data_IF_724871125485
#
_entry.id   IF_724871125485
#
_cell.length_a   1.000
_cell.length_b   1.000
_cell.length_c   1.000
_cell.angle_alpha   90.00
_cell.angle_beta   90.00
_cell.angle_gamma   90.00
#
_symmetry.space_group_name_H-M   'P 1'
#
loop_
_entity.id
_entity.type
_entity.pdbx_description
1 polymer ?
#
# COMPACT_ATOMS: atom_id res chain seq x y z
N UNK A 1 17.70 29.40 -0.71
CA UNK A 1 16.78 28.12 -0.16
C UNK A 1 16.63 27.41 -1.05
N UNK A 2 16.94 26.10 -1.25
CA UNK A 2 16.07 24.95 -1.54
C UNK A 2 14.60 24.58 -1.42
N UNK A 3 13.73 24.74 -2.37
CA UNK A 3 12.68 24.36 -1.81
C UNK A 3 12.42 22.77 -1.41
N UNK A 4 12.11 22.74 -0.18
CA UNK A 4 11.93 21.30 0.47
C UNK A 4 10.73 20.50 -0.33
N UNK A 5 11.08 19.91 -1.16
CA UNK A 5 10.30 19.16 -1.93
C UNK A 5 9.78 17.93 -1.24
N UNK A 6 8.01 17.18 -1.43
CA UNK A 6 8.71 15.84 -0.58
C UNK A 6 7.54 14.95 -1.65
N UNK A 7 7.93 13.50 -1.27
CA UNK A 7 7.65 12.88 -2.92
C UNK A 7 6.69 11.62 -2.95
N UNK A 8 5.61 12.46 -4.06
CA UNK A 8 4.28 11.70 -4.23
C UNK A 8 4.70 10.43 -4.90
N UNK A 9 4.63 9.19 -4.75
CA UNK A 9 4.33 7.86 -5.18
C UNK A 9 3.74 7.57 -5.90
N UNK A 10 3.83 7.43 -6.76
CA UNK A 10 3.03 6.75 -8.18
C UNK A 10 3.39 5.60 -8.42
N UNK A 11 3.00 4.19 -8.54
CA UNK A 11 2.99 2.90 -8.63
C UNK A 11 3.21 2.32 -9.49
N UNK A 12 3.82 2.07 -10.62
CA UNK A 12 3.55 1.75 -11.70
C UNK A 12 2.80 0.27 -12.13
N UNK A 13 1.88 0.61 -12.70
CA UNK A 13 0.72 -0.07 -13.81
C UNK A 13 1.52 -1.21 -14.50
N UNK A 14 1.28 -2.70 -14.13
CA UNK A 14 1.54 -3.36 -15.44
C UNK A 14 0.20 -3.58 -15.48
N UNK A 15 -0.65 -3.23 -16.81
CA UNK A 15 -1.54 -3.72 -16.99
C UNK A 15 -1.56 -5.10 -17.48
N UNK A 16 -2.09 -6.14 -16.89
CA UNK A 16 -2.43 -7.87 -17.80
C UNK A 16 -3.29 -7.80 -19.27
N UNK A 17 -2.74 -7.14 -20.09
CA UNK A 17 -2.85 -7.41 -21.62
C UNK A 17 -2.02 -7.38 -22.30
N UNK A 18 -1.77 -8.30 -23.29
CA UNK A 18 -1.24 -8.63 -24.75
C UNK A 18 0.03 -9.21 -24.96
N UNK A 19 0.36 -9.86 -24.47
CA UNK A 19 1.27 -10.90 -25.15
C UNK A 19 1.06 -10.98 -26.81
N UNK A 20 2.14 -9.62 -27.61
CA UNK A 20 2.42 -9.61 -28.86
C UNK A 20 2.77 -10.99 -29.36
N UNK A 21 2.37 -12.12 -30.10
CA UNK A 21 3.19 -13.40 -30.50
C UNK A 21 4.16 -12.93 -31.27
N UNK A 22 4.90 -13.49 -31.32
CA UNK A 22 6.20 -13.56 -32.20
C UNK A 22 5.65 -13.63 -34.06
N UNK A 23 6.44 -12.48 -34.90
CA UNK A 23 6.28 -12.65 -36.09
C UNK A 23 6.05 -14.01 -37.23
N UNK A 24 5.16 -14.37 -37.51
CA UNK A 24 5.38 -15.76 -38.52
C UNK A 24 5.66 -17.04 -38.32
N UNK A 25 4.87 -18.31 -38.61
CA UNK A 25 4.80 -18.98 -39.78
C UNK A 25 4.02 -19.77 -39.72
N UNK A 26 3.21 -19.85 -40.83
CA UNK A 26 1.77 -20.59 -41.30
C UNK A 26 2.12 -21.83 -41.36
N UNK A 27 0.82 -22.75 -40.36
CA UNK A 27 0.67 -23.69 -41.12
C UNK A 27 -0.72 -24.31 -39.88
N UNK A 28 -1.62 -24.93 -39.97
CA UNK A 28 -1.77 -26.32 -39.47
C UNK A 28 -2.64 -26.58 -38.03
N UNK A 29 -4.09 -26.22 -38.32
CA UNK A 29 -4.89 -26.56 -37.40
C UNK A 29 -4.87 -27.22 -35.84
N UNK A 30 -5.33 -26.45 -34.95
CA UNK A 30 -6.40 -27.80 -34.44
C UNK A 30 -6.30 -26.98 -32.62
N UNK A 31 -8.03 -26.77 -32.39
CA UNK A 31 -8.65 -26.40 -31.50
C UNK A 31 -7.98 -26.38 -29.87
N UNK A 32 -7.67 -25.72 -29.20
CA UNK A 32 -7.30 -25.90 -27.41
C UNK A 32 -7.34 -24.45 -27.19
N UNK A 33 -8.18 -24.39 -26.11
CA UNK A 33 -8.13 -23.06 -25.23
C UNK A 33 -7.11 -22.52 -24.90
N UNK A 34 -6.88 -21.85 -24.87
CA UNK A 34 -5.81 -21.03 -24.11
C UNK A 34 -6.21 -20.42 -22.93
N UNK A 35 -5.23 -20.62 -21.66
CA UNK A 35 -5.59 -20.23 -20.02
C UNK A 35 -4.95 -19.01 -20.18
N UNK A 36 -5.63 -18.19 -19.44
CA UNK A 36 -5.26 -16.74 -18.88
C UNK A 36 -4.53 -16.83 -18.18
N UNK A 37 -3.53 -16.14 -18.64
CA UNK A 37 -2.06 -16.09 -17.55
C UNK A 37 -2.01 -14.78 -16.98
N UNK A 38 -2.59 -14.92 -15.19
CA UNK A 38 -2.46 -13.68 -14.18
C UNK A 38 -1.28 -13.04 -13.88
N UNK A 39 -1.00 -11.99 -14.17
CA UNK A 39 0.26 -11.15 -14.08
C UNK A 39 0.05 -10.72 -12.42
N UNK A 40 -0.24 -11.12 -11.14
CA UNK A 40 0.23 -9.86 -10.48
C UNK A 40 1.43 -9.18 -9.70
N UNK A 41 1.41 -8.02 -9.11
CA UNK A 41 2.87 -7.28 -8.95
C UNK A 41 2.86 -7.92 -7.18
N UNK A 42 3.89 -8.68 -6.72
CA UNK A 42 4.36 -8.82 -5.20
C UNK A 42 5.02 -8.32 -4.97
N UNK A 43 4.45 -7.39 -3.88
CA UNK A 43 5.84 -6.54 -2.71
C UNK A 43 6.69 -7.62 -2.33
N UNK A 44 7.62 -7.16 -1.16
CA UNK A 44 8.94 -8.30 -0.89
C UNK A 44 8.22 -8.83 0.06
N UNK A 45 7.38 -8.19 0.93
CA UNK A 45 6.49 -8.85 1.98
C UNK A 45 6.01 -10.48 1.77
N UNK A 46 5.64 -11.02 0.09
CA UNK A 46 5.16 -12.27 0.00
C UNK A 46 6.35 -13.12 0.00
N UNK A 47 7.86 -12.47 -0.21
CA UNK A 47 8.70 -13.70 -0.91
C UNK A 47 9.03 -14.36 0.78
N UNK A 48 8.90 -13.68 2.14
CA UNK A 48 9.12 -14.68 3.06
C UNK A 48 7.54 -15.80 3.29
N UNK A 49 6.32 -15.25 2.46
CA UNK A 49 5.33 -16.37 2.34
C UNK A 49 5.59 -17.58 1.97
N UNK A 50 6.04 -17.67 0.92
CA UNK A 50 6.65 -18.54 -0.60
C UNK A 50 7.40 -19.84 -0.07
N UNK A 51 7.72 -19.84 1.38
CA UNK A 51 8.55 -20.98 1.72
C UNK A 51 7.93 -21.98 2.89
N UNK A 52 6.81 -22.93 2.31
CA UNK A 52 6.40 -23.68 2.98
C UNK A 52 5.95 -25.29 1.97
N UNK A 53 6.15 -24.96 1.09
CA UNK A 53 6.39 -25.95 -0.19
C UNK A 53 8.18 -26.72 -0.58
N UNK A 54 8.60 -27.43 -0.45
CA UNK A 54 9.81 -28.26 -0.69
C UNK A 54 10.14 -28.02 -2.46
N UNK A 55 9.25 -27.81 -3.19
CA UNK A 55 9.58 -27.72 -4.80
C UNK A 55 9.37 -26.36 -5.41
N UNK A 56 8.71 -25.04 -4.79
CA UNK A 56 8.82 -24.02 -6.21
C UNK A 56 10.28 -23.34 -6.06
N UNK A 57 10.76 -23.41 -7.40
CA UNK A 57 11.73 -22.80 -8.30
C UNK A 57 11.30 -21.47 -8.80
N UNK A 58 12.05 -20.17 -7.89
CA UNK A 58 11.87 -19.21 -8.65
C UNK A 58 12.62 -18.40 -9.43
N UNK A 59 12.02 -18.37 -10.83
CA UNK A 59 13.14 -17.83 -11.93
C UNK A 59 12.65 -15.98 -12.04
N UNK A 60 13.87 -15.76 -11.35
CA UNK A 60 14.15 -14.47 -11.31
C UNK A 60 13.89 -14.10 -13.37
N UNK A 61 13.40 -13.92 -13.75
CA UNK A 61 13.19 -13.42 -14.98
C UNK A 61 13.47 -11.96 -14.84
N UNK A 62 14.51 -11.00 -14.67
CA UNK A 62 14.71 -9.45 -15.22
C UNK A 62 14.19 -9.27 -16.29
N UNK A 63 13.16 -9.19 -16.81
CA UNK A 63 12.24 -8.12 -18.15
C UNK A 63 13.01 -7.02 -17.75
N UNK A 64 13.97 -6.26 -18.04
CA UNK A 64 14.91 -5.20 -18.65
C UNK A 64 13.72 -4.81 -19.59
N UNK A 65 12.73 -3.64 -19.50
CA UNK A 65 12.02 -2.88 -20.74
C UNK A 65 12.94 -2.05 -20.98
N UNK A 66 13.66 -3.03 -22.09
CA UNK A 66 14.03 -2.01 -23.20
C UNK A 66 13.82 -0.83 -23.37
N UNK A 67 13.44 0.73 -22.92
CA UNK A 67 13.13 1.46 -23.36
C UNK A 67 14.67 2.25 -23.38
N UNK A 68 15.38 1.50 -24.32
CA UNK A 68 16.61 2.20 -24.58
C UNK A 68 16.96 2.43 -26.33
N UNK A 69 15.79 3.53 -26.57
CA UNK A 69 16.00 4.95 -27.77
C UNK A 69 15.14 5.64 -27.89
N UNK A 70 15.02 6.49 -27.99
CA UNK A 70 14.59 8.10 -28.45
C UNK A 70 12.86 7.98 -28.07
N UNK A 71 12.66 7.72 -26.93
CA UNK A 71 11.31 8.51 -26.46
C UNK A 71 11.66 10.14 -25.91
N UNK A 72 11.31 10.70 -26.71
CA UNK A 72 10.83 12.34 -26.38
C UNK A 72 10.25 12.61 -25.18
N UNK A 73 10.64 12.85 -24.62
CA UNK A 73 9.91 13.01 -22.68
C UNK A 73 8.91 14.25 -23.05
N UNK A 74 7.61 12.92 -23.76
CA UNK A 74 6.59 14.02 -23.56
C UNK A 74 5.84 14.23 -22.20
N UNK A 75 6.38 15.05 -22.22
CA UNK A 75 5.69 15.83 -20.74
C UNK A 75 4.44 15.17 -20.21
N UNK A 76 4.09 14.27 -20.00
CA UNK A 76 2.53 14.06 -19.41
C UNK A 76 2.21 14.79 -18.83
N UNK A 77 0.45 15.62 -19.23
CA UNK A 77 0.27 16.46 -18.46
C UNK A 77 -0.40 16.08 -17.09
N UNK A 78 -0.15 15.00 -17.05
CA UNK A 78 -0.67 14.39 -15.09
C UNK A 78 0.51 14.43 -14.86
N UNK A 79 2.00 14.74 -14.46
CA UNK A 79 2.87 15.13 -13.95
C UNK A 79 3.46 16.13 -13.58
N UNK A 80 2.60 17.28 -13.90
CA UNK A 80 2.76 18.87 -13.25
C UNK A 80 2.12 18.87 -11.86
N UNK A 81 3.04 18.93 -11.10
CA UNK A 81 2.30 18.80 -9.50
C UNK A 81 1.43 19.57 -9.65
N UNK A 82 1.10 21.06 -9.88
CA UNK A 82 0.17 21.78 -10.00
C UNK A 82 -1.60 21.32 -11.08
N UNK A 83 -1.25 20.38 -11.30
CA UNK A 83 -2.20 20.11 -12.24
C UNK A 83 -3.64 18.69 -10.70
N UNK A 84 -2.10 18.59 -9.45
CA UNK A 84 -2.85 17.36 -8.42
C UNK A 84 -4.18 18.31 -7.68
N UNK A 85 -4.97 18.16 -8.03
CA UNK A 85 -6.19 18.86 -7.45
C UNK A 85 -7.42 17.53 -7.31
N UNK A 86 -6.94 16.67 -5.89
CA UNK A 86 -8.02 15.56 -5.75
C UNK A 86 -9.45 16.41 -4.88
N UNK A 87 -10.43 16.05 -5.08
CA UNK A 87 -11.47 15.58 -5.19
C UNK A 87 -12.36 14.95 -3.96
N UNK A 88 -11.31 13.79 -4.16
CA UNK A 88 -12.03 12.40 -3.19
C UNK A 88 -10.50 11.86 -2.45
N UNK A 89 -10.39 11.58 -2.04
CA UNK A 89 -8.58 11.00 -0.61
C UNK A 89 -9.47 9.81 -0.02
N UNK A 90 -9.14 8.73 -0.44
CA UNK A 90 -9.45 7.15 0.45
C UNK A 90 -7.87 7.29 1.57
N UNK A 91 -8.31 7.00 2.65
CA UNK A 91 -7.53 7.47 3.58
C UNK A 91 -7.40 6.13 4.48
N UNK A 92 -6.26 5.29 4.16
CA UNK A 92 -5.75 3.74 4.69
C UNK A 92 -5.25 3.81 6.10
N UNK A 93 -5.58 3.44 6.94
CA UNK A 93 -5.60 3.65 8.27
C UNK A 93 -4.09 2.32 9.02
N UNK A 94 -3.39 2.45 10.07
CA UNK A 94 -2.54 1.20 10.23
C UNK A 94 -4.24 1.02 11.64
N UNK A 95 -3.96 -0.45 10.71
CA UNK A 95 -4.87 -1.61 12.71
C UNK A 95 -3.61 -1.43 13.75
N UNK A 96 -4.07 -0.53 14.24
CA UNK A 96 -3.00 -0.96 16.11
C UNK A 96 -3.23 -2.47 16.52
N UNK A 97 -2.27 -2.71 17.51
CA UNK A 97 -2.49 -4.13 18.20
C UNK A 97 -3.68 -4.12 19.11
N UNK A 98 -3.69 -3.09 20.00
CA UNK A 98 -5.03 -2.95 20.71
C UNK A 98 -6.21 -2.96 19.83
N UNK A 99 -6.39 -2.04 18.56
CA UNK A 99 -8.01 -2.52 18.24
C UNK A 99 -8.00 -3.63 17.20
N UNK A 100 -7.21 -4.25 17.06
CA UNK A 100 -7.21 -5.52 16.27
C UNK A 100 -7.66 -6.65 17.53
N UNK A 101 -6.85 -6.19 19.12
CA UNK A 101 -7.06 -7.11 20.18
C UNK A 101 -8.91 -6.94 20.32
N UNK A 102 -9.25 -5.61 19.91
CA UNK A 102 -10.65 -5.06 20.20
C UNK A 102 -11.82 -6.12 19.59
N UNK A 103 -11.22 -6.04 18.03
CA UNK A 103 -12.18 -6.79 17.08
C UNK A 103 -12.20 -8.50 16.92
N UNK A 104 -11.14 -8.52 17.36
CA UNK A 104 -11.13 -10.46 18.07
C UNK A 104 -11.82 -10.74 19.09
N UNK A 105 -12.23 -9.56 20.20
CA UNK A 105 -13.02 -9.74 21.34
C UNK A 105 -13.58 -9.15 21.41
N UNK A 106 -14.93 -9.15 20.26
CA UNK A 106 -16.07 -7.92 20.39
C UNK A 106 -17.08 -8.35 21.30
N UNK A 107 -17.22 -9.17 22.01
CA UNK A 107 -17.84 -10.03 23.22
C UNK A 107 -17.43 -9.26 24.33
N UNK A 108 -16.20 -8.87 24.72
CA UNK A 108 -15.43 -8.50 25.68
C UNK A 108 -15.64 -7.03 25.94
N UNK A 109 -16.18 -6.53 27.37
CA UNK A 109 -16.00 -5.21 27.88
C UNK A 109 -14.02 -5.01 27.98
N UNK A 110 -14.08 -3.04 27.95
CA UNK A 110 -12.56 -2.95 27.81
C UNK A 110 -12.05 -3.53 29.42
N UNK A 111 -12.77 -3.51 30.03
CA UNK A 111 -11.60 -3.95 31.15
C UNK A 111 -11.63 -5.20 31.48
N UNK A 112 -12.39 -6.38 30.74
CA UNK A 112 -12.57 -7.29 30.40
C UNK A 112 -10.90 -8.21 29.64
N UNK A 113 -10.79 -6.88 28.79
CA UNK A 113 -10.06 -6.51 27.25
C UNK A 113 -8.47 -6.45 27.88
N UNK A 114 -8.13 -5.68 28.89
CA UNK A 114 -7.26 -5.49 29.88
C UNK A 114 -7.06 -6.42 30.46
N UNK A 115 -7.85 -6.94 31.18
CA UNK A 115 -7.27 -8.27 32.28
C UNK A 115 -6.68 -8.93 31.65
N UNK A 116 -7.44 -9.73 30.43
CA UNK A 116 -6.99 -10.50 29.55
C UNK A 116 -6.13 -10.40 28.81
N UNK A 117 -5.70 -9.45 28.34
CA UNK A 117 -4.22 -8.94 27.53
C UNK A 117 -3.29 -9.21 28.61
N UNK A 118 -3.23 -8.07 30.10
CA UNK A 118 -2.17 -8.66 30.91
C UNK A 118 -1.91 -10.26 30.87
N UNK A 119 -3.13 -10.84 31.50
CA UNK A 119 -2.74 -12.21 32.09
C UNK A 119 -2.10 -13.10 30.72
N UNK A 120 -2.19 -12.24 29.60
CA UNK A 120 -1.27 -13.18 28.45
C UNK A 120 0.04 -12.37 28.24
N UNK A 121 0.48 -11.52 29.18
CA UNK A 121 2.11 -10.33 29.26
C UNK A 121 1.73 -9.29 28.56
N UNK A 122 0.98 -8.97 28.10
CA UNK A 122 0.41 -7.53 26.80
C UNK A 122 1.11 -6.43 27.88
N UNK A 123 1.46 -5.47 27.69
CA UNK A 123 1.18 -3.76 28.11
C UNK A 123 0.60 -3.19 27.83
N UNK A 124 -0.80 -3.29 28.71
CA UNK A 124 -1.90 -2.73 28.09
C UNK A 124 -2.28 -1.19 27.73
N UNK A 125 -1.41 -0.85 28.87
CA UNK A 125 -0.97 0.58 28.85
C UNK A 125 -0.47 1.33 27.31
N UNK A 126 0.24 0.43 27.34
CA UNK A 126 1.43 0.80 25.81
C UNK A 126 0.68 0.66 25.03
N UNK A 127 0.14 -0.48 24.58
CA UNK A 127 -0.75 -0.85 23.55
C UNK A 127 -1.68 0.20 23.33
N UNK A 128 -3.24 0.59 24.76
CA UNK A 128 -3.63 1.96 24.71
C UNK A 128 -2.90 3.50 24.19
N UNK A 129 -1.67 4.23 24.46
CA UNK A 129 -1.32 4.81 24.49
C UNK A 129 -0.83 4.81 22.84
N UNK A 130 -0.40 4.06 22.41
CA UNK A 130 0.11 3.84 20.82
C UNK A 130 -1.04 3.92 19.61
N UNK A 131 -2.20 3.55 20.16
CA UNK A 131 -3.43 3.16 19.51
C UNK A 131 -4.17 4.42 19.62
N UNK A 132 -3.98 5.70 20.68
CA UNK A 132 -4.30 7.19 20.65
C UNK A 132 -3.15 8.07 19.60
N UNK A 133 -2.02 7.62 19.81
CA UNK A 133 -0.87 7.99 19.14
C UNK A 133 -1.12 8.04 17.39
N UNK A 134 -1.70 6.94 17.05
CA UNK A 134 -2.42 6.49 15.93
C UNK A 134 -3.43 6.94 15.20
N UNK A 135 -4.39 7.03 16.06
CA UNK A 135 -5.72 7.79 15.84
C UNK A 135 -5.68 8.98 16.17
N UNK A 136 -5.01 9.30 16.89
CA UNK A 136 -4.59 11.25 16.48
C UNK A 136 -4.75 11.94 15.33
N UNK A 137 -3.13 11.28 14.97
CA UNK A 137 -2.86 11.59 13.31
C UNK A 137 -3.86 11.22 12.19
N UNK A 138 -4.28 10.22 12.38
CA UNK A 138 -5.63 9.62 11.58
C UNK A 138 -6.39 11.37 11.38
N UNK A 139 -6.74 11.38 12.94
CA UNK A 139 -8.12 12.32 13.27
C UNK A 139 -7.88 13.20 12.22
N UNK A 140 -6.36 13.84 12.73
CA UNK A 140 -5.97 15.48 12.37
C UNK A 140 -5.88 15.39 10.49
N UNK A 141 -5.19 14.21 9.91
CA UNK A 141 -5.23 14.37 8.61
C UNK A 141 -6.71 13.95 7.73
N UNK A 142 -7.42 13.01 8.45
CA UNK A 142 -9.44 13.15 7.88
C UNK A 142 -9.63 14.49 8.10
N UNK A 143 -9.52 15.42 9.32
CA UNK A 143 -10.03 16.77 9.06
C UNK A 143 -9.39 17.70 8.03
N UNK A 144 -8.12 17.57 7.88
CA UNK A 144 -7.40 19.13 7.44
C UNK A 144 -7.50 18.15 6.10
N UNK A 145 -8.08 17.14 5.30
CA UNK A 145 -8.07 17.19 3.96
C UNK A 145 -9.97 17.64 3.74
N UNK A 146 -10.35 17.35 4.81
CA UNK A 146 -12.16 17.58 4.66
C UNK A 146 -12.28 19.30 5.01
N UNK A 147 -11.81 19.96 5.83
CA UNK A 147 -11.51 21.08 5.98
C UNK A 147 -10.96 21.94 4.52
N UNK A 148 -10.12 21.08 3.71
CA UNK A 148 -9.73 21.85 2.64
C UNK A 148 -10.91 21.89 1.37
N UNK A 149 -12.11 20.93 2.13
CA UNK A 149 -13.46 20.25 1.02
C UNK A 149 -12.77 19.44 -0.37
N UNK A 150 -11.99 18.61 0.46
CA UNK A 150 -12.03 16.97 -0.11
C UNK A 150 -12.56 16.27 0.38
N UNK A 151 -13.61 15.02 -0.38
CA UNK A 151 -14.64 14.09 0.17
C UNK A 151 -13.46 12.83 0.64
N UNK A 152 -13.55 12.71 2.00
CA UNK A 152 -12.72 11.70 2.51
C UNK A 152 -13.54 10.51 2.90
N UNK A 153 -12.57 9.30 3.02
CA UNK A 153 -13.21 7.91 3.80
C UNK A 153 -11.99 7.09 4.10
N UNK A 154 -12.01 7.06 5.60
CA UNK A 154 -11.06 6.34 6.12
C UNK A 154 -11.37 4.94 6.12
N UNK A 155 -10.53 4.48 5.89
CA UNK A 155 -10.64 3.02 5.57
C UNK A 155 -9.57 1.66 6.78
N UNK A 156 -9.85 1.01 7.09
CA UNK A 156 -8.52 0.01 7.65
C UNK A 156 -8.82 -1.12 6.88
N UNK A 157 -7.04 -1.98 6.87
CA UNK A 157 -6.86 -3.34 6.36
C UNK A 157 -7.87 -3.98 5.55
N UNK A 158 -9.10 -4.52 6.33
CA UNK A 158 -10.03 -5.55 6.02
C UNK A 158 -11.08 -4.41 5.00
N UNK A 159 -11.20 -3.26 4.94
CA UNK A 159 -12.10 -2.45 4.06
C UNK A 159 -11.07 -1.92 2.83
N UNK A 160 -10.05 -1.95 2.87
CA UNK A 160 -9.35 -1.37 1.85
C UNK A 160 -9.53 -2.56 0.51
N UNK A 161 -10.38 -1.93 -0.34
CA UNK A 161 -10.77 -3.08 -1.74
C UNK A 161 -10.84 -1.93 -2.78
N UNK A 162 -10.84 -2.73 -4.00
CA UNK A 162 -10.71 -2.31 -5.27
C UNK A 162 -11.90 -1.22 -5.66
N UNK A 163 -13.21 -1.26 -5.19
CA UNK A 163 -14.17 -0.15 -5.30
C UNK A 163 -13.95 0.82 -4.12
N UNK A 164 -13.38 0.85 -3.33
CA UNK A 164 -12.81 2.28 -2.41
C UNK A 164 -11.22 2.18 -2.97
N UNK A 165 -10.39 2.06 -3.50
CA UNK A 165 -9.54 2.10 -4.49
C UNK A 165 -9.71 3.24 -5.66
N UNK A 166 -10.96 2.61 -6.21
CA UNK A 166 -11.41 3.39 -7.66
C UNK A 166 -12.09 4.40 -7.06
N UNK A 167 -12.80 4.57 -6.16
CA UNK A 167 -13.58 5.68 -6.05
C UNK A 167 -12.87 7.18 -5.24
N UNK A 168 -11.63 7.05 -5.08
CA UNK A 168 -10.37 8.00 -4.58
C UNK A 168 -9.99 8.48 -5.79
N UNK A 169 -9.26 9.57 -5.79
CA UNK A 169 -8.22 10.25 -6.68
C UNK A 169 -7.12 10.38 -6.40
N UNK A 170 -7.31 10.18 -5.22
CA UNK A 170 -5.41 9.89 -4.54
C UNK A 170 -6.07 8.82 -3.23
N UNK A 171 -4.89 8.17 -2.42
CA UNK A 171 -4.18 7.52 -1.39
C UNK A 171 -3.75 8.30 -0.92
N UNK A 172 -4.23 8.15 0.96
CA UNK A 172 -3.23 8.73 1.82
C UNK A 172 -3.24 7.51 2.77
N UNK A 173 -1.70 7.21 3.75
CA UNK A 173 -1.79 6.26 4.34
C UNK A 173 -1.53 7.10 5.67
N UNK A 174 -2.08 6.45 6.96
CA UNK A 174 -1.67 7.13 8.17
C UNK A 174 -1.14 5.62 9.33
N UNK A 175 0.21 5.50 8.96
CA UNK A 175 0.45 4.36 9.62
C UNK A 175 2.25 4.87 9.22
N UNK A 176 3.21 3.11 9.51
CA UNK A 176 4.35 3.52 9.07
C UNK A 176 4.33 2.66 7.95
N UNK A 177 6.05 2.47 6.95
CA UNK A 177 5.95 1.91 5.65
C UNK A 177 4.93 0.30 5.26
N UNK A 178 5.10 -0.10 6.41
CA UNK A 178 4.10 -1.17 6.44
C UNK A 178 2.29 -0.68 5.67
N UNK A 179 2.13 0.10 6.27
CA UNK A 179 0.65 0.67 5.95
C UNK A 179 0.98 1.08 4.36
N UNK A 180 1.89 2.27 4.18
CA UNK A 180 2.13 2.47 2.92
C UNK A 180 2.45 1.19 1.70
N UNK A 181 2.98 0.02 2.26
CA UNK A 181 3.13 -1.22 1.22
C UNK A 181 1.72 -1.81 1.21
N UNK A 182 1.27 -1.99 1.99
CA UNK A 182 -0.03 -2.29 2.08
C UNK A 182 -0.98 -1.82 0.76
N UNK A 183 -0.95 -0.20 0.84
CA UNK A 183 -1.21 0.51 0.43
C UNK A 183 -1.15 0.58 -1.28
N UNK A 184 0.03 0.54 -1.43
CA UNK A 184 1.04 0.24 -2.89
C UNK A 184 0.70 -1.08 -3.76
N UNK A 185 0.68 -2.12 -2.58
CA UNK A 185 0.55 -3.33 -3.24
C UNK A 185 -0.93 -3.54 -3.75
N UNK A 186 -2.00 -3.14 -3.92
CA UNK A 186 -3.08 -3.12 -4.40
C UNK A 186 -3.34 -1.70 -5.46
N UNK A 187 -2.77 -0.93 -5.64
CA UNK A 187 -2.15 0.21 -6.06
C UNK A 187 -2.26 -0.52 -7.64
N UNK A 188 -3.52 -0.77 -8.64
CA UNK A 188 -2.80 -1.29 -10.11
C UNK A 188 -2.97 0.13 -11.17
N UNK A 189 -3.08 1.13 -11.05
CA UNK A 189 -3.06 2.76 -12.24
C UNK A 189 -1.54 3.51 -11.05
N UNK A 190 -1.03 3.64 -12.72
CA UNK A 190 0.54 4.28 -11.52
C UNK A 190 -0.02 5.93 -12.03
N UNK A 191 -1.67 6.66 -12.20
CA UNK A 191 -1.75 8.03 -12.67
C UNK A 191 -2.00 7.88 -10.92
N UNK A 192 -2.71 6.81 -10.29
CA UNK A 192 -2.99 6.71 -8.69
C UNK A 192 -2.27 7.33 -7.42
N UNK A 193 -2.13 8.55 -7.06
CA UNK A 193 -1.44 8.65 -6.42
C UNK A 193 -1.00 7.96 -5.06
N UNK A 194 -0.17 8.05 -4.36
CA UNK A 194 -0.30 7.46 -2.66
C UNK A 194 0.92 8.40 -2.01
N UNK A 195 0.65 8.62 -1.03
CA UNK A 195 1.08 9.59 0.09
C UNK A 195 0.84 9.04 1.13
N UNK A 196 2.25 9.00 1.61
CA UNK A 196 2.04 8.25 3.11
C UNK A 196 2.51 9.20 4.60
N UNK A 197 1.38 9.31 5.68
CA UNK A 197 1.44 10.17 7.09
C UNK A 197 2.43 9.30 7.60
N UNK A 198 3.25 9.48 8.55
CA UNK A 198 3.83 8.65 9.38
C UNK A 198 3.15 8.80 10.88
N UNK A 199 2.13 7.74 11.39
CA UNK A 199 1.37 8.02 12.41
C UNK A 199 2.11 8.04 13.63
N UNK A 200 3.47 7.41 13.69
CA UNK A 200 4.42 7.56 14.78
C UNK A 200 5.87 7.87 15.17
N UNK A 201 6.23 8.90 14.54
CA UNK A 201 7.42 9.17 14.23
C UNK A 201 8.39 8.91 15.01
N UNK A 202 8.10 9.00 16.27
CA UNK A 202 9.15 8.73 17.36
C UNK A 202 9.49 7.42 17.24
N UNK A 203 8.80 6.34 17.18
CA UNK A 203 9.23 5.12 17.18
C UNK A 203 9.39 4.48 15.75
N UNK A 204 9.47 5.45 14.44
CA UNK A 204 9.94 4.78 13.20
C UNK A 204 10.07 6.03 13.01
N UNK A 205 11.14 5.99 11.65
CA UNK A 205 11.26 6.99 10.58
C UNK A 205 10.07 7.05 10.06
N UNK A 206 9.88 5.87 8.86
CA UNK A 206 8.89 5.46 7.58
C UNK A 206 10.12 6.42 6.73
N UNK A 207 10.19 5.68 6.12
CA UNK A 207 11.88 6.07 4.54
C UNK A 207 10.39 6.07 3.42
N UNK A 208 9.27 5.80 3.59
CA UNK A 208 8.10 5.77 2.20
C UNK A 208 7.40 6.99 2.59
N UNK A 209 7.14 7.09 3.98
CA UNK A 209 6.10 7.96 3.96
C UNK A 209 7.09 9.62 4.12
N UNK A 210 5.86 10.83 4.10
CA UNK A 210 6.62 11.99 3.88
C UNK A 210 7.33 12.25 5.13
N UNK A 211 8.14 13.35 5.50
CA UNK A 211 9.11 13.30 6.25
C UNK A 211 7.94 13.81 7.68
N UNK A 212 9.08 13.61 8.64
CA UNK A 212 8.48 13.25 10.40
C UNK A 212 8.07 14.84 10.49
N UNK A 213 8.16 15.99 9.97
CA UNK A 213 7.75 17.34 10.59
C UNK A 213 5.84 17.28 9.67
N UNK A 214 6.24 16.39 9.05
CA UNK A 214 4.11 16.41 8.88
C UNK A 214 3.24 15.48 9.07
N UNK A 215 4.10 14.37 9.73
CA UNK A 215 3.12 14.03 10.97
C UNK A 215 2.43 14.85 12.17
N UNK A 216 3.28 15.99 12.35
CA UNK A 216 3.09 16.92 13.53
C UNK A 216 2.26 18.08 12.59
N UNK A 217 2.84 18.52 11.66
CA UNK A 217 2.57 19.49 10.52
C UNK A 217 1.84 19.31 9.65
N UNK A 218 0.76 18.84 9.47
CA UNK A 218 -0.30 18.03 8.70
C UNK A 218 -0.61 19.31 7.60
N UNK A 219 -1.54 20.22 8.52
CA UNK A 219 -1.97 21.45 7.37
C UNK A 219 -0.92 21.81 6.33
N UNK A 220 0.21 21.95 6.90
CA UNK A 220 1.56 22.65 5.66
C UNK A 220 2.03 21.75 4.86
N UNK A 221 1.68 19.82 5.01
CA UNK A 221 2.02 19.12 3.86
C UNK A 221 0.65 18.81 3.37
N UNK A 222 -0.54 19.53 3.50
CA UNK A 222 -1.86 19.09 2.34
C UNK A 222 -1.88 20.61 1.85
N UNK A 223 -1.24 21.69 2.52
CA UNK A 223 -1.54 22.79 1.76
C UNK A 223 -0.20 23.03 0.56
N UNK A 224 0.89 22.38 1.03
CA UNK A 224 1.97 22.15 -0.17
C UNK A 224 1.33 21.18 -1.13
N UNK A 225 0.62 19.92 -0.98
CA UNK A 225 0.05 19.13 -1.98
C UNK A 225 -0.58 19.88 -2.64
N UNK A 226 -1.54 20.94 -2.11
CA UNK A 226 -2.79 21.29 -3.42
C UNK A 226 -2.36 22.53 -3.66
N UNK A 227 -1.14 23.18 -3.03
CA UNK A 227 -0.29 24.08 -4.20
C UNK A 227 0.60 23.50 -4.91
N UNK A 228 0.67 22.35 -5.38
CA UNK A 228 1.44 21.97 -6.25
C UNK A 228 3.22 21.86 -5.58
N UNK A 229 3.03 22.64 -4.36
CA UNK A 229 5.02 22.03 -4.02
C UNK A 229 5.15 21.05 -3.40
N UNK A 230 5.54 20.00 -3.93
CA UNK A 230 5.95 18.67 -3.59
C UNK A 230 6.70 18.57 -5.50
N UNK A 231 7.15 17.15 -5.54
CA UNK A 231 7.83 16.29 -6.70
C UNK A 231 7.37 15.01 -6.77
N UNK A 232 7.32 14.71 -7.74
CA UNK A 232 6.95 12.83 -7.96
C UNK A 232 7.65 12.11 -8.22
N UNK A 233 7.63 10.88 -7.48
CA UNK A 233 8.71 9.48 -7.62
C UNK A 233 8.35 9.00 -7.87
N UNK A 234 8.60 8.52 -8.89
CA UNK A 234 8.10 6.91 -9.59
C UNK A 234 8.95 5.70 -8.83
N UNK A 235 8.32 4.59 -7.85
CA UNK A 235 9.12 3.64 -7.19
C UNK A 235 9.32 2.66 -7.85
N UNK A 236 10.39 2.05 -8.19
CA UNK A 236 10.13 0.70 -8.89
C UNK A 236 9.51 -0.59 -8.39
N UNK A 237 8.96 -1.33 -9.60
CA UNK A 237 8.46 -2.75 -8.36
C UNK A 237 9.09 -4.12 -9.05
N UNK A 238 9.15 -4.61 -8.41
CA UNK A 238 9.55 -6.49 -9.13
C UNK A 238 8.24 -6.58 -9.54
N UNK A 239 8.53 -7.53 -10.63
CA UNK A 239 7.11 -8.67 -11.31
C UNK A 239 8.26 -9.69 -11.16
N UNK A 240 7.49 -11.11 -10.10
CA UNK A 240 7.64 -12.17 -10.06
C UNK A 240 6.63 -12.56 -10.63
N UNK A 241 7.04 -13.78 -11.68
CA UNK A 241 6.47 -15.01 -11.79
C UNK A 241 6.35 -16.77 -11.65
N UNK A 242 5.40 -17.22 -11.04
CA UNK A 242 5.70 -18.32 -9.79
C UNK A 242 5.47 -19.54 -10.97
N UNK A 243 6.06 -20.52 -10.84
CA UNK A 243 5.74 -21.80 -11.88
C UNK A 243 5.67 -23.09 -10.89
N UNK A 244 4.81 -23.62 -11.10
CA UNK A 244 4.57 -24.71 -10.16
C UNK A 244 3.08 -25.11 -9.61
N UNK A 245 3.16 -26.18 -8.96
CA UNK A 245 1.90 -26.73 -8.79
C UNK A 245 1.07 -25.64 -7.33
N UNK A 246 -0.38 -25.77 -7.62
CA UNK A 246 -1.10 -24.91 -6.95
C UNK A 246 -0.39 -23.23 -6.73
N UNK A 247 0.10 -22.66 -8.02
CA UNK A 247 -0.27 -21.50 -8.09
C UNK A 247 -0.59 -20.42 -8.02
N UNK A 248 -2.32 -20.98 -8.42
CA UNK A 248 -3.20 -20.28 -8.46
C UNK A 248 -4.27 -20.26 -6.99
N UNK A 249 -3.47 -20.33 -5.98
CA UNK A 249 -4.22 -20.72 -4.76
C UNK A 249 -4.20 -18.97 -4.46
N UNK A 250 -5.45 -18.87 -3.47
CA UNK A 250 -5.29 -17.19 -3.14
C UNK A 250 -3.94 -17.06 -1.99
N UNK A 251 -3.05 -15.76 -2.36
CA UNK A 251 -1.90 -15.80 -1.51
C UNK A 251 -2.98 -15.46 0.15
N UNK A 252 -2.15 -16.34 0.75
CA UNK A 252 -2.83 -16.24 2.12
C UNK A 252 -1.47 -15.04 3.08
N UNK A 253 -2.20 -13.98 3.40
CA UNK A 253 -1.28 -12.96 4.12
C UNK A 253 -0.79 -13.65 5.39
N UNK A 254 0.52 -14.16 5.58
CA UNK A 254 1.03 -14.14 6.64
C UNK A 254 0.78 -13.75 8.12
N UNK A 255 0.03 -12.39 8.10
CA UNK A 255 -0.38 -12.10 9.60
C UNK A 255 -1.49 -12.52 10.40
N UNK A 256 -2.09 -13.52 9.06
CA UNK A 256 -3.44 -14.20 9.30
C UNK A 256 -2.72 -15.43 10.03
N UNK A 257 -1.89 -15.84 9.90
CA UNK A 257 -1.29 -16.83 10.18
C UNK A 257 -0.32 -16.59 11.61
N UNK A 258 0.73 -15.70 11.19
CA UNK A 258 1.63 -15.80 12.78
C UNK A 258 0.86 -15.02 13.89
N UNK A 259 -0.35 -14.18 14.09
CA UNK A 259 -0.70 -13.78 15.08
C UNK A 259 -1.49 -15.03 15.75
N UNK A 260 -1.39 -16.13 15.06
CA UNK A 260 -2.08 -17.64 16.01
C UNK A 260 -0.90 -18.09 16.40
N UNK A 261 0.37 -17.85 16.63
CA UNK A 261 1.34 -18.70 16.92
C UNK A 261 1.88 -17.85 18.33
N UNK A 262 1.87 -18.23 19.76
CA UNK A 262 2.41 -17.78 20.87
C UNK A 262 3.46 -17.03 20.58
N UNK A 263 4.92 -17.74 19.35
CA UNK A 263 6.14 -17.23 19.53
C UNK A 263 6.45 -16.23 18.89
N UNK A 264 5.43 -15.56 18.07
CA UNK A 264 6.11 -14.50 17.83
C UNK A 264 5.28 -13.26 18.43
N UNK A 265 5.40 -13.20 19.35
CA UNK A 265 4.87 -12.47 20.30
C UNK A 265 6.13 -11.22 20.74
#
# INVERSE_FOLDING_TARGET
MKPEYFVLSRVCACRSGLVCGPPGRTSGCSSSRSPLLYSGAMTMNLLKSVFTHRNAKILKTAMMCDCHRGCAMVSSPHLDPAAFKPQKVLILTKLSRYEFERRRHPELTEKELEKCLRLRGSDYNNLLYHHYIHKGVENTVNSVFTAAGIETRVVYRFDYTDPNIEWADAIVTTGGDGTFLLAASRILDRNKPLIGFNSDPTRSKGQLCLPQKYSVEVQEAVDKLLKGKFRWTFRRRIRVTLIGDDIFKPPVELHNQQLQYHEYR
#
